data_IF_131195323320
#
_entry.id   IF_131195323320
#
_cell.length_a   1.000
_cell.length_b   1.000
_cell.length_c   1.000
_cell.angle_alpha   90.00
_cell.angle_beta   90.00
_cell.angle_gamma   90.00
#
_symmetry.space_group_name_H-M   'P 1'
#
loop_
_entity.id
_entity.type
_entity.pdbx_description
1 polymer ?
#
# COMPACT_ATOMS: atom_id res chain seq x y z
N UNK A 1 -26.98 -22.70 4.39
CA UNK A 1 -25.71 -21.28 5.16
C UNK A 1 -24.67 -22.05 5.44
N UNK A 2 -23.77 -22.30 4.75
CA UNK A 2 -22.11 -22.48 4.72
C UNK A 2 -21.40 -21.88 5.75
N UNK A 3 -21.17 -21.37 6.62
CA UNK A 3 -20.10 -20.90 7.78
C UNK A 3 -18.81 -21.13 6.44
N UNK A 4 -18.43 -19.49 6.52
CA UNK A 4 -17.21 -19.51 6.13
C UNK A 4 -15.72 -19.64 7.04
N UNK A 5 -15.21 -20.97 7.00
CA UNK A 5 -14.17 -21.07 7.44
C UNK A 5 -13.15 -19.79 7.65
N UNK A 6 -12.80 -19.36 8.41
CA UNK A 6 -11.64 -17.95 8.79
C UNK A 6 -10.28 -18.76 8.38
N UNK A 7 -9.68 -18.81 8.18
CA UNK A 7 -8.04 -18.96 7.70
C UNK A 7 -7.79 -18.12 8.55
N UNK A 8 -7.14 -18.70 10.08
CA UNK A 8 -6.87 -17.90 10.91
C UNK A 8 -5.02 -17.86 10.29
N UNK A 9 -5.04 -16.45 10.52
CA UNK A 9 -3.06 -17.05 10.47
C UNK A 9 -2.54 -16.75 11.50
N UNK A 10 -1.30 -17.49 11.56
CA UNK A 10 -0.83 -17.68 12.83
C UNK A 10 0.48 -16.52 12.92
N UNK A 11 0.00 -15.63 12.45
CA UNK A 11 1.37 -13.68 12.72
C UNK A 11 0.30 -12.98 11.78
N UNK A 12 0.16 -11.73 12.21
CA UNK A 12 -0.27 -10.70 11.59
C UNK A 12 1.12 -10.29 10.32
N UNK A 13 0.06 -10.39 8.87
CA UNK A 13 1.02 -9.76 8.05
C UNK A 13 1.82 -8.40 8.00
N UNK A 14 3.38 -8.63 7.88
CA UNK A 14 4.20 -7.88 7.80
C UNK A 14 4.07 -7.01 6.37
N UNK A 15 3.69 -5.38 6.74
CA UNK A 15 3.92 -4.60 5.16
C UNK A 15 5.41 -3.31 5.59
N UNK A 16 5.93 -3.26 4.30
CA UNK A 16 7.38 -2.30 4.60
C UNK A 16 6.42 -1.20 4.26
N UNK A 17 6.59 -0.02 4.76
CA UNK A 17 6.30 1.44 4.13
C UNK A 17 7.31 2.26 3.84
N UNK A 18 7.75 2.49 2.63
CA UNK A 18 8.84 3.08 2.08
C UNK A 18 9.05 4.92 1.82
N UNK A 19 9.85 5.79 2.12
CA UNK A 19 9.58 7.33 2.27
C UNK A 19 8.35 7.10 3.24
N UNK A 20 8.72 6.88 4.37
CA UNK A 20 7.43 6.81 5.79
C UNK A 20 7.19 7.81 6.47
N UNK A 21 8.87 9.15 6.53
CA UNK A 21 8.62 10.03 7.15
C UNK A 21 7.76 9.69 8.17
N UNK A 22 6.95 10.33 9.23
CA UNK A 22 6.25 10.77 10.67
C UNK A 22 5.59 9.37 10.81
N UNK A 23 5.04 8.85 9.66
CA UNK A 23 4.42 7.60 9.92
C UNK A 23 2.67 7.67 9.70
N UNK A 24 2.11 8.21 9.03
CA UNK A 24 0.78 8.62 8.82
C UNK A 24 0.26 7.76 8.16
N UNK A 25 0.84 7.35 6.88
CA UNK A 25 0.07 6.09 6.04
C UNK A 25 0.52 5.01 6.84
N UNK A 26 1.31 4.56 7.69
CA UNK A 26 1.56 3.33 8.16
C UNK A 26 0.85 2.94 9.42
N UNK A 27 0.56 4.40 9.78
CA UNK A 27 -0.82 3.97 11.24
C UNK A 27 -1.87 3.50 10.55
N UNK A 28 -2.10 4.32 9.44
CA UNK A 28 -3.53 3.19 8.84
C UNK A 28 -3.31 1.79 8.45
N UNK A 29 -2.07 1.45 7.43
CA UNK A 29 -1.69 0.13 7.19
C UNK A 29 -1.58 -0.74 9.22
N UNK A 30 -1.14 0.26 10.13
CA UNK A 30 -1.56 -0.96 11.30
C UNK A 30 -3.06 -0.94 12.34
N UNK A 31 -3.59 0.36 11.92
CA UNK A 31 -5.03 0.08 11.90
C UNK A 31 -5.53 -1.12 11.35
N UNK A 32 -5.42 -1.31 9.79
CA UNK A 32 -6.04 -2.16 9.45
C UNK A 32 -5.61 -3.51 9.45
N UNK A 33 -4.68 -4.18 10.18
CA UNK A 33 -4.46 -5.43 10.46
C UNK A 33 -2.66 -5.77 9.94
N UNK A 34 -1.90 -4.78 10.13
CA UNK A 34 -0.60 -5.11 9.60
C UNK A 34 0.22 -5.01 10.97
N UNK A 35 1.35 -5.41 10.71
CA UNK A 35 2.78 -5.18 11.23
C UNK A 35 3.35 -4.08 10.60
N UNK A 36 4.09 -3.15 10.65
CA UNK A 36 4.56 -1.71 9.96
C UNK A 36 6.25 -2.10 10.47
N UNK A 37 6.88 -1.49 9.20
CA UNK A 37 8.06 -1.51 9.50
C UNK A 37 8.30 -0.26 8.25
N UNK A 38 8.88 0.91 8.76
CA UNK A 38 9.01 2.20 7.94
C UNK A 38 10.61 1.82 7.29
N UNK A 39 10.56 2.67 6.17
CA UNK A 39 12.05 3.37 5.92
C UNK A 39 12.21 4.88 5.34
N UNK A 40 12.86 5.58 5.75
CA UNK A 40 13.09 6.76 4.94
C UNK A 40 14.73 7.26 5.63
N UNK A 41 15.00 8.13 4.39
CA UNK A 41 16.24 8.73 3.92
C UNK A 41 17.23 9.09 5.68
N UNK A 42 15.67 10.31 5.96
CA UNK A 42 15.64 11.12 7.01
C UNK A 42 15.45 10.34 8.42
N UNK A 43 16.14 10.83 9.35
CA UNK A 43 15.95 9.96 10.76
C UNK A 43 14.62 10.50 11.58
N UNK A 44 13.42 9.96 11.36
CA UNK A 44 12.21 9.44 12.48
C UNK A 44 11.97 9.67 13.17
N UNK A 45 12.21 10.44 14.61
CA UNK A 45 12.21 10.10 15.85
C UNK A 45 10.96 10.43 16.51
N UNK A 46 9.63 10.31 15.37
CA UNK A 46 8.46 9.98 15.99
C UNK A 46 8.01 9.25 15.46
N UNK A 47 7.96 8.39 14.37
CA UNK A 47 7.72 7.13 13.66
C UNK A 47 7.29 6.36 14.63
N UNK A 48 5.79 5.94 14.97
CA UNK A 48 5.33 5.27 15.93
C UNK A 48 5.54 3.62 15.84
N UNK A 49 6.49 2.72 14.85
CA UNK A 49 6.37 1.38 14.55
C UNK A 49 7.81 1.40 14.53
N UNK A 50 8.73 -0.01 14.49
CA UNK A 50 9.81 -0.57 13.77
C UNK A 50 10.48 0.61 12.72
N UNK A 51 11.44 1.10 12.71
CA UNK A 51 12.06 2.16 11.88
C UNK A 51 13.33 1.85 11.61
N UNK A 52 13.69 2.01 10.04
CA UNK A 52 15.13 1.83 9.49
C UNK A 52 15.29 3.27 8.66
N UNK A 53 16.59 3.80 9.10
CA UNK A 53 17.50 4.69 8.28
C UNK A 53 18.20 4.57 7.41
N UNK A 54 17.33 4.21 5.59
CA UNK A 54 17.93 3.91 4.50
C UNK A 54 17.51 4.36 3.60
N UNK A 55 18.39 4.51 2.35
CA UNK A 55 17.58 4.50 1.30
C UNK A 55 16.71 3.08 1.04
N UNK A 56 15.73 3.77 0.03
CA UNK A 56 14.35 2.76 0.41
C UNK A 56 14.20 1.95 -0.70
N UNK A 57 14.64 1.85 -1.85
CA UNK A 57 14.69 1.43 -2.91
C UNK A 57 15.99 0.18 -2.79
N UNK A 58 17.41 0.39 -2.30
CA UNK A 58 18.56 -0.16 -1.56
C UNK A 58 17.71 -1.23 -0.72
N UNK A 59 17.16 -0.93 0.60
CA UNK A 59 16.34 -1.64 1.80
C UNK A 59 15.58 -2.67 0.91
N UNK A 60 14.60 -2.21 0.07
CA UNK A 60 13.33 -2.95 -0.74
C UNK A 60 14.33 -3.74 -1.78
N UNK A 61 15.39 -3.90 -2.16
CA UNK A 61 16.18 -4.81 -2.94
C UNK A 61 16.50 -5.96 -1.74
N UNK A 62 17.20 -5.32 -0.92
CA UNK A 62 17.76 -6.51 0.00
C UNK A 62 16.92 -7.29 1.31
N UNK A 63 16.06 -6.66 1.41
CA UNK A 63 14.82 -7.24 2.23
C UNK A 63 13.53 -7.17 1.42
N UNK A 64 12.97 -7.37 0.54
CA UNK A 64 11.80 -7.99 0.03
C UNK A 64 11.36 -8.96 0.39
N UNK A 65 12.09 -9.59 0.17
CA UNK A 65 11.14 -11.10 0.41
C UNK A 65 10.86 -11.24 2.08
N UNK A 66 11.14 -10.31 2.99
CA UNK A 66 10.81 -10.22 4.42
C UNK A 66 9.28 -9.95 4.66
N UNK A 67 8.62 -9.06 3.48
CA UNK A 67 7.59 -8.69 4.11
C UNK A 67 6.35 -9.15 3.19
N UNK A 68 5.30 -8.90 3.39
CA UNK A 68 3.87 -9.79 2.67
C UNK A 68 3.13 -8.39 1.94
N UNK A 69 3.09 -7.34 2.21
CA UNK A 69 2.71 -6.18 1.32
C UNK A 69 3.95 -5.12 1.35
N UNK A 70 3.69 -3.93 0.50
CA UNK A 70 4.59 -2.56 0.58
C UNK A 70 3.71 -1.69 -0.19
N UNK A 71 4.16 -0.25 0.67
CA UNK A 71 3.57 0.62 0.44
C UNK A 71 4.63 1.73 0.17
N UNK A 72 4.59 2.83 -0.66
CA UNK A 72 5.83 3.89 -1.29
C UNK A 72 4.88 4.75 -1.47
N UNK A 73 5.63 6.16 -0.86
CA UNK A 73 5.07 7.54 -1.05
C UNK A 73 6.20 8.31 -1.20
N UNK A 74 6.58 8.07 -2.79
CA UNK A 74 7.97 9.02 -2.87
C UNK A 74 8.00 10.18 -3.18
N UNK A 75 8.80 11.25 -2.66
CA UNK A 75 9.13 12.47 -3.05
C UNK A 75 7.85 13.12 -4.20
N UNK A 76 7.11 14.50 -3.95
CA UNK A 76 6.05 14.57 -4.82
C UNK A 76 5.86 15.80 -5.32
N UNK A 77 7.62 16.92 -4.83
CA UNK A 77 8.02 17.63 -5.35
C UNK A 77 8.16 18.11 -6.73
N UNK A 78 8.52 16.94 -7.94
CA UNK A 78 8.14 17.30 -9.07
C UNK A 78 7.26 17.01 -9.67
N UNK A 79 5.97 16.88 -9.14
CA UNK A 79 4.46 16.94 -9.44
C UNK A 79 4.00 17.92 -8.62
N UNK A 80 4.23 18.38 -7.57
CA UNK A 80 3.25 19.83 -6.51
C UNK A 80 2.91 21.02 -7.55
N UNK A 81 1.81 21.21 -7.33
CA UNK A 81 1.46 22.96 -7.70
C UNK A 81 2.47 23.81 -7.79
N UNK A 82 3.57 23.47 -6.44
CA UNK A 82 4.41 24.71 -6.07
C UNK A 82 5.44 24.62 -6.87
N UNK A 83 5.70 23.40 -7.59
CA UNK A 83 6.97 23.26 -8.93
C UNK A 83 6.65 23.67 -9.65
N UNK A 84 5.47 23.96 -10.41
CA UNK A 84 4.81 25.29 -11.51
C UNK A 84 5.57 26.78 -11.03
N UNK A 85 5.41 27.14 -9.72
CA UNK A 85 5.88 28.44 -9.46
C UNK A 85 7.75 28.32 -9.33
N UNK A 86 8.41 27.34 -9.33
CA UNK A 86 9.68 27.64 -8.80
C UNK A 86 10.50 26.68 -9.52
N UNK A 87 10.42 26.17 -10.24
CA UNK A 87 10.82 25.18 -11.41
C UNK A 87 12.53 24.70 -11.17
N UNK A 88 12.44 23.90 -9.76
CA UNK A 88 13.26 22.96 -9.01
C UNK A 88 13.53 21.54 -9.76
N UNK A 89 14.72 21.35 -10.32
CA UNK A 89 15.19 19.83 -10.21
C UNK A 89 14.79 18.92 -9.28
N UNK A 90 14.12 17.77 -9.17
CA UNK A 90 13.78 16.70 -8.28
C UNK A 90 13.52 15.51 -9.30
N UNK A 91 14.04 14.44 -7.93
CA UNK A 91 13.99 13.22 -8.80
C UNK A 91 12.68 12.56 -8.95
N UNK A 92 12.51 12.38 -10.32
CA UNK A 92 11.92 10.76 -10.45
C UNK A 92 11.31 9.87 -10.04
N UNK A 93 10.71 9.30 -8.26
CA UNK A 93 10.93 7.99 -7.68
C UNK A 93 9.99 7.59 -8.03
N UNK A 94 9.04 7.56 -8.65
CA UNK A 94 7.71 6.94 -9.03
C UNK A 94 7.69 5.85 -9.50
N UNK A 95 8.23 6.14 -11.57
CA UNK A 95 8.93 5.11 -11.70
C UNK A 95 9.72 4.22 -11.51
N UNK A 96 10.70 4.69 -10.70
CA UNK A 96 12.01 3.34 -10.24
C UNK A 96 11.39 2.62 -9.37
N UNK A 97 10.35 3.43 -8.13
CA UNK A 97 9.86 2.46 -7.64
C UNK A 97 8.59 1.31 -7.78
N UNK A 98 7.86 1.94 -9.28
CA UNK A 98 6.87 1.01 -9.57
C UNK A 98 7.92 -0.18 -10.21
N UNK A 99 9.03 0.21 -11.00
CA UNK A 99 9.57 -1.25 -11.32
C UNK A 99 10.35 -2.13 -10.45
N UNK A 100 10.72 -1.29 -9.23
CA UNK A 100 11.27 -2.24 -8.26
C UNK A 100 9.75 -3.16 -7.42
N UNK A 101 9.00 -2.20 -7.30
CA UNK A 101 8.03 -3.51 -6.93
C UNK A 101 7.25 -4.35 -7.60
N UNK A 102 7.41 -4.42 -8.87
CA UNK A 102 6.91 -5.30 -10.19
C UNK A 102 7.75 -6.00 -10.04
N UNK A 103 9.36 -5.88 -10.12
CA UNK A 103 10.59 -7.17 -9.93
C UNK A 103 10.78 -7.52 -8.92
N UNK A 104 10.20 -7.30 -7.39
CA UNK A 104 11.38 -7.40 -6.38
C UNK A 104 10.10 -8.05 -5.53
N UNK A 105 8.41 -7.77 -5.65
CA UNK A 105 7.67 -8.53 -4.97
C UNK A 105 6.82 -9.64 -4.78
N UNK A 106 7.25 -10.26 -5.73
CA UNK A 106 7.05 -11.58 -6.54
C UNK A 106 5.44 -11.20 -6.24
N UNK A 107 4.70 -10.25 -7.06
CA UNK A 107 3.47 -9.97 -7.16
C UNK A 107 2.76 -9.70 -5.49
N UNK A 108 3.60 -9.74 -4.54
CA UNK A 108 3.06 -9.29 -3.68
C UNK A 108 1.99 -8.36 -3.51
N UNK A 109 0.91 -7.45 -2.74
CA UNK A 109 0.73 -6.80 -3.13
C UNK A 109 0.66 -5.64 -2.69
N UNK A 110 0.95 -4.24 -3.43
CA UNK A 110 1.70 -3.17 -3.34
C UNK A 110 0.93 -2.05 -3.39
N UNK A 111 1.05 -0.44 -2.94
CA UNK A 111 0.47 0.78 -3.07
C UNK A 111 1.67 1.69 -3.18
N UNK A 112 1.51 2.70 -4.32
CA UNK A 112 2.06 3.88 -4.63
C UNK A 112 1.22 4.66 -4.36
N UNK A 113 1.91 5.84 -3.28
CA UNK A 113 0.57 6.75 -3.19
C UNK A 113 1.62 8.24 -3.63
N UNK A 114 0.86 9.04 -4.42
CA UNK A 114 1.04 10.56 -4.55
C UNK A 114 0.47 11.58 -5.36
N UNK A 115 0.98 12.99 -5.30
CA UNK A 115 -0.32 13.89 -5.85
C UNK A 115 -1.20 13.81 -6.97
N UNK A 116 -2.04 14.32 -7.16
CA UNK A 116 -2.55 14.62 -8.45
C UNK A 116 -1.56 15.46 -9.50
N UNK A 117 -1.64 14.61 -10.45
CA UNK A 117 -0.75 14.90 -11.71
C UNK A 117 0.77 14.05 -11.95
N UNK A 118 0.77 13.19 -10.61
CA UNK A 118 1.83 12.32 -10.70
C UNK A 118 1.66 11.47 -12.13
N UNK A 119 2.48 10.84 -12.64
CA UNK A 119 2.39 9.79 -13.49
C UNK A 119 1.97 8.63 -13.01
N UNK A 120 0.96 8.35 -12.30
CA UNK A 120 0.68 7.31 -12.06
C UNK A 120 -0.19 6.35 -12.62
N UNK A 121 -0.42 5.10 -12.57
CA UNK A 121 -0.84 3.95 -14.03
C UNK A 121 -2.51 3.86 -13.19
N UNK A 122 -3.33 4.44 -14.13
CA UNK A 122 -5.11 3.96 -13.48
C UNK A 122 -5.34 4.06 -11.72
N UNK A 123 -4.83 4.96 -11.31
CA UNK A 123 -5.32 5.88 -10.00
C UNK A 123 -6.32 5.35 -9.48
N UNK A 124 -6.48 5.28 -8.25
CA UNK A 124 -7.71 5.60 -7.20
C UNK A 124 -7.13 7.21 -6.66
N UNK A 125 -8.24 7.92 -6.55
CA UNK A 125 -8.17 9.59 -5.99
C UNK A 125 -9.08 9.29 -4.52
N UNK A 126 -8.39 9.11 -3.65
CA UNK A 126 -9.05 9.25 -2.24
C UNK A 126 -9.21 10.81 -1.42
N UNK A 127 -9.88 11.66 -1.32
CA UNK A 127 -10.56 12.88 -0.56
C UNK A 127 -10.96 13.15 0.70
N UNK A 128 -10.35 13.87 1.80
CA UNK A 128 -10.43 13.49 3.02
C UNK A 128 -12.51 13.54 3.67
N UNK A 129 -12.96 14.27 2.40
CA UNK A 129 -14.23 14.44 2.93
C UNK A 129 -15.19 13.17 2.38
N UNK A 130 -14.48 11.83 1.86
CA UNK A 130 -14.93 10.59 1.85
C UNK A 130 -15.00 10.17 3.12
N UNK A 131 -14.53 10.44 4.13
CA UNK A 131 -14.32 9.61 5.53
C UNK A 131 -15.03 10.70 6.92
N UNK A 132 -15.86 10.22 7.50
CA UNK A 132 -16.64 10.95 8.60
C UNK A 132 -15.60 11.54 9.66
N UNK A 133 -14.61 10.85 9.90
CA UNK A 133 -13.82 11.35 11.15
C UNK A 133 -12.97 12.57 11.04
N UNK A 134 -12.35 12.73 9.07
CA UNK A 134 -11.65 13.67 8.30
C UNK A 134 -12.36 14.69 7.82
N UNK A 135 -11.50 16.13 8.69
CA UNK A 135 -12.02 17.53 8.29
C UNK A 135 -11.18 18.54 7.60
N UNK A 136 -10.37 17.53 6.45
CA UNK A 136 -9.71 18.24 5.29
C UNK A 136 -10.09 18.02 3.83
N UNK A 137 -9.74 18.84 3.37
CA UNK A 137 -9.78 18.40 1.76
C UNK A 137 -8.52 18.30 1.16
N UNK A 138 -7.77 16.73 1.25
CA UNK A 138 -6.40 16.43 0.93
C UNK A 138 -6.98 15.14 -0.21
N UNK A 139 -6.71 15.91 -1.32
CA UNK A 139 -6.40 14.95 -2.27
C UNK A 139 -5.53 13.97 -2.63
N UNK A 140 -5.39 12.32 -3.12
CA UNK A 140 -4.23 12.17 -3.00
C UNK A 140 -4.36 10.37 -4.20
N UNK A 141 -3.43 10.33 -5.31
CA UNK A 141 -3.80 9.62 -6.09
C UNK A 141 -2.84 8.08 -5.22
N UNK A 142 -3.29 6.66 -5.19
CA UNK A 142 -3.17 5.49 -5.07
C UNK A 142 -2.88 4.47 -6.30
N UNK A 143 -1.79 4.22 -6.96
CA UNK A 143 -1.61 3.47 -7.41
C UNK A 143 -1.41 1.68 -7.36
N UNK A 144 -1.94 0.76 -7.55
CA UNK A 144 -1.63 -0.80 -6.66
C UNK A 144 -1.93 -1.47 -8.20
N UNK A 145 -1.10 -2.44 -7.78
CA UNK A 145 -0.99 -4.03 -8.54
C UNK A 145 -2.46 -4.90 -8.25
N UNK A 146 -3.63 -4.47 -7.41
CA UNK A 146 -4.76 -4.86 -7.09
C UNK A 146 -5.71 -4.36 -7.21
N UNK A 147 -6.80 -4.51 -7.13
CA UNK A 147 -8.12 -3.07 -7.65
C UNK A 147 -8.28 -3.10 -6.24
N UNK A 148 -8.52 -1.88 -6.55
CA UNK A 148 -9.21 -1.14 -5.13
C UNK A 148 -9.81 -0.03 -5.36
N UNK A 149 -11.30 -0.01 -4.57
CA UNK A 149 -12.45 0.48 -5.43
C UNK A 149 -12.19 1.78 -4.54
N UNK A 150 -13.28 2.85 -5.32
CA UNK A 150 -13.23 4.35 -4.78
C UNK A 150 -14.31 4.24 -4.19
N UNK A 151 -14.63 4.79 -3.05
CA UNK A 151 -15.55 5.44 -2.48
C UNK A 151 -16.33 6.76 -3.03
N UNK A 152 -17.47 6.86 -2.84
CA UNK A 152 -17.93 8.45 -3.64
C UNK A 152 -17.43 9.26 -2.93
N UNK A 153 -17.57 10.28 -3.79
CA UNK A 153 -16.41 11.43 -3.66
C UNK A 153 -17.70 12.75 -3.57
N UNK A 154 -17.79 13.14 -2.20
CA UNK A 154 -19.00 14.29 -2.07
C UNK A 154 -18.64 15.78 -2.44
N UNK A 155 -19.23 16.26 -3.25
CA UNK A 155 -19.28 17.89 -2.95
C UNK A 155 -18.85 18.62 -2.25
N UNK A 156 -17.18 19.35 -2.64
CA UNK A 156 -16.32 20.15 -1.53
C UNK A 156 -17.47 21.65 -0.86
N UNK A 157 -18.20 20.99 -0.02
CA UNK A 157 -19.53 22.33 0.15
C UNK A 157 -18.85 23.09 1.54
N UNK A 158 -18.30 22.54 2.58
CA UNK A 158 -17.70 22.75 3.31
C UNK A 158 -16.03 24.11 3.24
N UNK A 159 -16.31 25.73 4.02
CA UNK A 159 -15.06 26.21 3.63
C UNK A 159 -14.01 25.71 4.29
N UNK A 160 -13.11 25.78 3.26
CA UNK A 160 -11.62 25.41 3.84
C UNK A 160 -10.88 27.13 4.84
N UNK A 161 -10.07 26.28 5.50
CA UNK A 161 -9.29 27.60 6.69
C UNK A 161 -8.39 28.19 5.16
N UNK A 162 -8.43 29.70 5.66
CA UNK A 162 -7.36 30.20 4.78
C UNK A 162 -5.83 30.38 5.06
N UNK A 163 -4.88 30.21 4.35
CA UNK A 163 -3.68 30.28 4.69
C UNK A 163 -3.24 31.39 5.48
N UNK A 164 -2.74 31.30 6.65
CA UNK A 164 -2.22 32.76 7.44
C UNK A 164 -3.04 32.99 8.63
N UNK A 165 -4.65 32.56 8.79
CA UNK A 165 -5.17 33.32 9.85
C UNK A 165 -5.45 31.36 10.28
N UNK A 166 -6.23 32.04 11.71
CA UNK A 166 -6.59 30.78 12.93
C UNK A 166 -7.58 30.31 12.05
N UNK A 167 -7.59 28.59 12.38
CA UNK A 167 -9.21 27.96 11.86
C UNK A 167 -10.19 28.28 12.86
N UNK A 168 -11.30 28.58 11.96
CA UNK A 168 -12.50 28.32 12.55
C UNK A 168 -13.27 27.22 12.73
N UNK A 169 -14.37 27.06 13.70
CA UNK A 169 -14.87 25.78 14.08
C UNK A 169 -15.65 24.97 13.01
N UNK A 170 -16.35 26.16 12.36
CA UNK A 170 -16.94 25.33 11.66
C UNK A 170 -16.17 25.11 9.84
N UNK A 171 -14.96 24.86 9.98
CA UNK A 171 -14.29 25.07 8.62
C UNK A 171 -13.66 23.81 8.57
N UNK A 172 -13.08 23.37 7.33
CA UNK A 172 -12.02 22.15 7.21
C UNK A 172 -10.33 22.88 7.07
N UNK A 173 -9.42 22.31 7.34
CA UNK A 173 -8.16 22.30 7.79
C UNK A 173 -7.45 22.63 6.20
N UNK A 174 -6.63 23.89 5.80
CA UNK A 174 -5.88 23.23 5.18
C UNK A 174 -4.41 23.26 5.06
N UNK A 175 -4.42 21.87 5.29
CA UNK A 175 -2.99 20.85 6.21
C UNK A 175 -1.91 21.05 4.90
N UNK A 176 -1.66 21.85 4.46
CA UNK A 176 -0.03 22.17 3.42
C UNK A 176 0.53 23.69 3.77
N UNK A 177 1.82 22.91 3.56
CA UNK A 177 2.69 24.24 3.43
C UNK A 177 2.85 25.15 5.14
N UNK A 178 2.84 26.25 4.89
CA UNK A 178 3.05 26.96 6.05
C UNK A 178 1.69 27.36 6.84
N UNK A 179 1.19 26.43 7.64
CA UNK A 179 -0.46 26.95 8.07
C UNK A 179 -0.79 27.13 9.46
N UNK A 180 -1.29 27.70 9.89
CA UNK A 180 -1.34 27.36 11.63
C UNK A 180 -2.72 26.35 11.91
N UNK A 181 -2.52 26.36 13.91
CA UNK A 181 -3.64 25.97 14.30
C UNK A 181 -3.34 24.31 14.25
N UNK A 182 -1.76 23.93 14.79
CA UNK A 182 -1.16 22.52 14.63
C UNK A 182 -2.64 21.69 15.47
N UNK A 183 -2.85 21.95 16.29
CA UNK A 183 -3.75 21.16 16.85
C UNK A 183 -4.76 20.62 16.56
N UNK A 184 -5.74 22.22 15.83
CA UNK A 184 -6.62 21.63 14.80
C UNK A 184 -6.42 20.71 13.39
N UNK A 185 -5.09 20.89 13.03
CA UNK A 185 -4.90 20.19 12.20
C UNK A 185 -4.50 18.78 12.32
N UNK A 186 -3.76 18.45 13.92
CA UNK A 186 -3.52 17.14 13.86
C UNK A 186 -4.95 16.48 14.22
N UNK A 187 -5.73 17.02 15.22
CA UNK A 187 -7.19 16.13 14.99
C UNK A 187 -7.87 16.41 13.42
N UNK A 188 -8.11 17.41 12.28
CA UNK A 188 -9.06 17.19 11.29
C UNK A 188 -8.07 15.85 10.30
N UNK A 189 -6.78 15.64 10.81
CA UNK A 189 -5.90 14.63 9.85
C UNK A 189 -6.22 12.96 10.90
N UNK A 190 -6.75 12.91 12.01
CA UNK A 190 -6.68 12.21 12.53
C UNK A 190 -4.73 11.89 13.00
N UNK A 191 -4.47 12.29 13.35
CA UNK A 191 -3.09 12.46 13.36
C UNK A 191 -2.75 13.27 14.86
N UNK A 192 -2.26 12.75 15.80
CA UNK A 192 -1.83 13.03 17.04
C UNK A 192 -0.40 13.23 17.58
N UNK A 193 0.42 12.67 16.67
CA UNK A 193 2.08 12.64 16.97
C UNK A 193 3.05 13.40 16.03
N UNK A 194 2.24 14.08 15.18
CA UNK A 194 3.62 14.49 14.38
C UNK A 194 3.68 15.76 14.65
N UNK A 195 4.88 16.54 14.01
CA UNK A 195 4.62 17.93 14.12
C UNK A 195 4.48 18.44 12.41
N UNK A 196 4.44 20.03 12.67
CA UNK A 196 3.44 20.81 11.85
C UNK A 196 4.27 20.13 10.29
N UNK A 197 6.10 19.75 10.54
CA UNK A 197 6.02 19.77 8.62
C UNK A 197 5.92 18.35 8.40
N UNK A 198 5.88 17.51 9.22
CA UNK A 198 5.11 15.70 8.81
C UNK A 198 3.78 15.71 8.60
N UNK A 199 2.87 16.58 9.41
CA UNK A 199 1.58 16.88 8.67
C UNK A 199 1.15 17.52 7.63
N UNK A 200 1.83 18.59 7.04
CA UNK A 200 1.92 18.73 5.68
C UNK A 200 1.86 18.02 4.53
N UNK A 201 3.15 17.01 4.90
CA UNK A 201 4.08 16.23 4.03
C UNK A 201 2.70 14.82 4.22
N UNK A 202 2.00 14.65 5.41
CA UNK A 202 1.37 13.20 5.62
C UNK A 202 0.12 12.72 4.70
N UNK A 203 0.36 11.31 4.62
CA UNK A 203 -0.89 11.12 4.50
C UNK A 203 -1.98 10.56 5.50
N UNK A 204 -3.60 11.40 5.61
CA UNK A 204 -4.58 10.65 6.92
C UNK A 204 -4.53 8.94 7.10
N UNK A 205 -4.74 8.77 8.27
CA UNK A 205 -4.28 7.06 8.23
C UNK A 205 -5.48 6.58 8.08
N UNK A 206 -6.94 6.91 7.80
CA UNK A 206 -7.99 6.52 7.60
C UNK A 206 -7.64 6.39 5.74
N UNK A 207 -6.85 7.07 5.16
CA UNK A 207 -7.15 5.75 3.54
C UNK A 207 -6.06 5.23 3.46
N UNK A 208 -5.47 4.65 4.89
CA UNK A 208 -4.48 3.50 3.91
C UNK A 208 -5.09 2.58 4.98
N UNK A 209 -5.73 3.10 6.42
CA UNK A 209 -6.91 1.99 6.45
C UNK A 209 -7.19 1.11 5.51
N UNK A 210 -8.40 2.31 4.58
CA UNK A 210 -9.13 1.91 3.84
C UNK A 210 -8.75 0.83 2.71
N UNK A 211 -7.53 1.28 2.18
CA UNK A 211 -6.63 0.56 1.26
C UNK A 211 -5.88 -0.96 1.89
N UNK A 212 -5.49 -1.01 3.27
CA UNK A 212 -4.53 -1.92 3.57
C UNK A 212 -6.14 -2.91 3.90
N UNK A 213 -7.14 -2.70 4.17
CA UNK A 213 -8.16 -3.66 4.41
C UNK A 213 -8.34 -4.55 3.44
N UNK A 214 -8.20 -3.61 1.51
CA UNK A 214 -7.93 -4.49 0.80
C UNK A 214 -6.43 -5.76 0.06
N UNK A 215 -5.85 -4.66 0.78
CA UNK A 215 -4.45 -5.41 0.86
C UNK A 215 -4.64 -7.15 1.53
N UNK A 216 -4.88 -6.84 2.53
CA UNK A 216 -5.11 -8.44 3.86
C UNK A 216 -5.91 -8.88 2.80
N UNK A 217 -7.04 -8.48 2.18
CA UNK A 217 -7.76 -9.51 1.09
C UNK A 217 -7.64 -9.81 0.61
N UNK A 218 -6.36 -9.45 -0.05
CA UNK A 218 -5.64 -9.89 -1.51
C UNK A 218 -4.77 -11.05 -1.01
N UNK A 219 -4.16 -10.62 0.37
CA UNK A 219 -3.53 -11.83 0.76
C UNK A 219 -3.94 -13.25 0.75
N UNK A 220 -5.21 -12.78 1.54
CA UNK A 220 -6.36 -14.06 1.65
C UNK A 220 -6.37 -14.59 0.61
N UNK A 221 -6.88 -14.06 -0.69
CA UNK A 221 -7.16 -14.74 -1.88
C UNK A 221 -5.60 -15.67 -2.09
N UNK A 222 -4.71 -14.94 -1.90
CA UNK A 222 -3.22 -15.44 -2.33
C UNK A 222 -2.83 -17.03 -1.39
N UNK A 223 -3.58 -17.01 -0.10
CA UNK A 223 -3.17 -18.08 0.55
C UNK A 223 -3.83 -18.81 0.71
N UNK A 224 -5.25 -19.02 0.23
CA UNK A 224 -6.46 -19.57 0.16
C UNK A 224 -6.15 -20.14 -1.46
N UNK A 225 -5.39 -20.52 -2.17
CA UNK A 225 -4.85 -20.82 -3.10
C UNK A 225 -3.59 -21.89 -2.66
N UNK A 226 -4.15 -22.89 -1.14
CA UNK A 226 -3.38 -23.89 -1.20
C UNK A 226 -4.01 -24.84 -2.06
N UNK A 227 -3.76 -26.01 -2.40
CA UNK A 227 -4.31 -27.15 -3.97
C UNK A 227 -5.00 -27.37 -3.61
N UNK A 228 -5.46 -27.62 -2.25
CA UNK A 228 -6.64 -28.18 -1.41
C UNK A 228 -8.20 -27.33 -1.39
N UNK A 229 -8.09 -25.88 -1.47
CA UNK A 229 -9.38 -24.96 -1.66
C UNK A 229 -9.87 -24.34 -2.69
N UNK A 230 -9.03 -24.34 -3.83
CA UNK A 230 -9.17 -23.39 -5.21
C UNK A 230 -10.34 -23.97 -5.71
N UNK A 231 -11.56 -23.45 -6.12
CA UNK A 231 -12.65 -24.02 -6.54
C UNK A 231 -12.97 -23.27 -8.25
N UNK A 232 -11.85 -22.97 -8.59
CA UNK A 232 -11.99 -22.32 -10.18
C UNK A 232 -11.99 -24.44 -10.80
N UNK A 233 -12.62 -24.12 -11.98
CA UNK A 233 -12.84 -24.83 -12.96
C UNK A 233 -11.13 -25.49 -13.41
N UNK A 234 -10.84 -27.23 -12.97
CA UNK A 234 -9.60 -27.91 -13.45
C UNK A 234 -8.53 -27.15 -12.52
N UNK A 235 -9.18 -26.96 -11.32
CA UNK A 235 -7.86 -26.62 -10.04
C UNK A 235 -7.40 -27.85 -9.77
N UNK A 236 -6.27 -28.09 -9.50
CA UNK A 236 -4.92 -29.02 -9.32
C UNK A 236 -4.89 -29.87 -11.03
N UNK A 237 -5.30 -29.51 -11.98
CA UNK A 237 -4.61 -29.75 -13.17
C UNK A 237 -3.41 -29.24 -13.82
N UNK A 238 -2.13 -29.61 -13.57
CA UNK A 238 -0.87 -29.31 -13.93
C UNK A 238 -0.63 -28.62 -15.41
N UNK A 239 -0.91 -27.15 -16.18
CA UNK A 239 -1.25 -26.98 -16.87
C UNK A 239 0.62 -26.44 -17.56
N UNK A 240 1.19 -26.94 -18.41
CA UNK A 240 1.87 -26.00 -18.81
C UNK A 240 1.83 -24.57 -19.46
N UNK A 241 2.46 -23.62 -19.42
CA UNK A 241 2.86 -22.12 -19.31
C UNK A 241 2.32 -22.00 -20.60
N UNK A 242 0.68 -21.20 -21.21
CA UNK A 242 0.11 -21.90 -22.23
C UNK A 242 0.90 -20.74 -23.03
N UNK A 243 1.50 -19.44 -22.87
CA UNK A 243 1.75 -18.67 -23.59
C UNK A 243 3.51 -18.51 -24.63
N UNK A 244 4.01 -19.44 -23.37
CA UNK A 244 5.55 -19.58 -23.26
C UNK A 244 5.98 -21.00 -23.92
N UNK A 245 5.07 -22.47 -23.68
CA UNK A 245 5.87 -23.43 -23.36
C UNK A 245 7.15 -23.96 -22.62
N UNK A 246 6.98 -23.22 -21.49
CA UNK A 246 8.34 -23.33 -20.49
C UNK A 246 7.66 -24.07 -19.49
N UNK A 247 8.18 -25.61 -18.88
CA UNK A 247 7.99 -26.37 -18.15
C UNK A 247 7.65 -25.96 -16.84
N UNK A 248 6.88 -24.87 -16.53
CA UNK A 248 6.53 -23.95 -15.35
C UNK A 248 5.07 -24.93 -15.50
N UNK A 249 4.65 -25.53 -14.13
CA UNK A 249 3.26 -26.05 -13.45
C UNK A 249 2.43 -25.47 -13.37
N UNK A 250 1.46 -25.24 -13.27
CA UNK A 250 0.36 -23.97 -13.05
C UNK A 250 -0.89 -24.54 -11.70
N UNK A 251 -1.68 -23.83 -11.14
CA UNK A 251 -3.00 -25.20 -10.70
C UNK A 251 -4.10 -25.40 -11.59
N UNK A 252 -3.64 -24.03 -12.72
CA UNK A 252 -5.38 -23.80 -13.81
C UNK A 252 -5.10 -22.33 -14.50
N UNK A 253 -5.73 -23.01 -15.71
CA UNK A 253 -5.93 -21.29 -16.54
C UNK A 253 -5.97 -20.13 -16.20
N UNK A 254 -6.92 -19.99 -15.07
CA UNK A 254 -7.18 -18.80 -14.58
C UNK A 254 -6.47 -18.59 -13.43
N UNK A 255 -5.27 -19.37 -12.74
CA UNK A 255 -4.32 -19.14 -11.94
C UNK A 255 -3.22 -19.43 -12.12
N UNK A 256 -2.07 -18.20 -12.17
CA UNK A 256 -1.12 -17.82 -12.46
C UNK A 256 0.10 -18.12 -11.82
N UNK A 257 -0.34 -19.13 -10.48
CA UNK A 257 0.03 -19.46 -9.37
C UNK A 257 0.80 -20.70 -9.36
N UNK A 258 2.26 -20.26 -9.72
CA UNK A 258 3.06 -21.85 -9.69
C UNK A 258 2.54 -22.71 -8.43
N UNK A 259 2.59 -24.22 -9.33
CA UNK A 259 1.81 -24.88 -8.06
C UNK A 259 3.36 -25.35 -8.00
N UNK A 260 3.44 -25.56 -6.25
CA UNK A 260 3.91 -26.10 -5.62
C UNK A 260 5.14 -27.48 -5.64
N UNK A 261 6.41 -27.67 -5.84
CA UNK A 261 7.08 -28.62 -6.27
C UNK A 261 6.39 -30.13 -4.93
N UNK A 262 5.35 -30.75 -5.11
CA UNK A 262 5.23 -32.21 -4.92
C UNK A 262 6.83 -32.81 -4.43
N UNK A 263 7.46 -32.96 -3.33
CA UNK A 263 8.61 -33.88 -3.87
C UNK A 263 8.35 -35.08 -4.58
N UNK A 264 9.91 -34.77 -5.60
CA UNK A 264 9.20 -36.38 -6.19
C UNK A 264 9.10 -37.83 -5.75
N UNK A 265 8.03 -38.11 -5.97
CA UNK A 265 8.24 -39.80 -5.72
C UNK A 265 8.90 -40.51 -6.24
N UNK A 266 9.89 -41.15 -5.51
CA UNK A 266 10.94 -42.02 -6.16
C UNK A 266 10.33 -42.55 -7.02
N UNK A 267 10.92 -43.19 -8.33
CA UNK A 267 10.37 -44.44 -8.84
C UNK A 267 10.48 -45.80 -7.98
N UNK A 268 9.33 -46.33 -8.02
CA UNK A 268 8.92 -48.13 -7.23
C UNK A 268 9.76 -48.83 -7.97
N UNK A 269 10.57 -49.60 -7.39
CA UNK A 269 11.73 -50.43 -8.25
C UNK A 269 10.74 -51.59 -8.33
N UNK A 270 10.97 -52.02 -9.75
CA UNK A 270 10.08 -53.25 -10.54
C UNK A 270 9.85 -54.77 -9.75
N UNK A 271 10.23 -54.44 -8.49
CA UNK A 271 10.22 -55.66 -7.49
C UNK A 271 9.31 -56.10 -6.98
N UNK A 272 8.26 -55.81 -7.15
CA UNK A 272 6.76 -55.75 -6.06
C UNK A 272 5.81 -56.29 -6.99
N UNK A 273 5.74 -57.43 -7.84
CA UNK A 273 4.96 -57.69 -8.83
C UNK A 273 5.05 -59.38 -9.13
N UNK A 274 5.18 -60.05 -8.24
CA UNK A 274 5.32 -61.59 -7.84
C UNK A 274 3.82 -62.21 -7.92
#
# INVERSE_FOLDING_TARGET
MRSAHVVSRTRRPVLLDLFCKEGGASMGYHLAGFDVVGVDMEPQPRYPFEFHQADALEFLEQHARDFDAFAGSPPCQLYSNTQRLRGREHPDLVGPLRESFQRLTGGRPWVIENVPGAPLHAPILLCGAMFDQLRVYRHRLFESNIALPVPEHPAHRVKVTRMGRPPAADEFMHVVGNFSGVAQAKTAMGIDWMTRDGLREAIPPAYTEFIGHRLLAALDKRQACNETRCHAPGCRTLIVQPSTGRPRRFCCGACRVRAHRAPKLLPMSAAELR
#
